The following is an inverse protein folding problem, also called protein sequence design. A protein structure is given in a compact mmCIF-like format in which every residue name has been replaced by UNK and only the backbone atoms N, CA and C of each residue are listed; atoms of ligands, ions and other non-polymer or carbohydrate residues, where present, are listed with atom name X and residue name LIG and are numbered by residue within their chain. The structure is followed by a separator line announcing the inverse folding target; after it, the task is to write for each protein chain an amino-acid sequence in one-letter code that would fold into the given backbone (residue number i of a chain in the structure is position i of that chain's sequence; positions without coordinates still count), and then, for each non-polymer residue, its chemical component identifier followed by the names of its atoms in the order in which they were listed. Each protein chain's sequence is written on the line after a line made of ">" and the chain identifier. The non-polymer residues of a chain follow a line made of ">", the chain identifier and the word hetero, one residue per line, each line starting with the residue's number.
data_IF_109847800239
#
_entry.id   IF_109847800239
#
_cell.length_a   1.000
_cell.length_b   1.000
_cell.length_c   1.000
_cell.angle_alpha   90.00
_cell.angle_beta   90.00
_cell.angle_gamma   90.00
#
_symmetry.space_group_name_H-M   'P 1'
#
loop_
_entity.id
_entity.type
_entity.pdbx_description
1 polymer ?
#
# COMPACT_ATOMS: atom_id res chain seq x y z
N UNK A 1 -10.70 6.82 -20.84
CA UNK A 1 -9.71 5.87 -20.73
C UNK A 1 -9.09 6.22 -19.36
N UNK A 2 -8.43 4.69 -18.88
CA UNK A 2 -7.46 5.33 -17.77
C UNK A 2 -6.11 5.94 -17.91
N UNK A 3 -5.58 6.68 -17.06
CA UNK A 3 -4.35 7.14 -16.95
C UNK A 3 -3.22 6.39 -16.30
N UNK A 4 -3.56 5.66 -15.80
CA UNK A 4 -2.47 4.16 -15.16
C UNK A 4 -3.07 2.72 -14.83
N UNK A 5 -2.19 2.21 -14.78
CA UNK A 5 -2.59 0.55 -13.95
C UNK A 5 -1.99 0.41 -12.68
N UNK A 6 -2.52 -0.08 -11.76
CA UNK A 6 -2.44 -1.06 -10.74
C UNK A 6 -2.27 -2.28 -10.55
N UNK A 7 -1.23 -2.91 -10.27
CA UNK A 7 -1.41 -4.25 -10.41
C UNK A 7 -1.53 -4.85 -8.62
N UNK A 8 -2.30 -4.96 -8.32
CA UNK A 8 -2.63 -5.56 -6.98
C UNK A 8 -2.02 -7.06 -6.58
N UNK A 9 -0.51 -6.69 -6.47
CA UNK A 9 0.22 -7.80 -5.48
C UNK A 9 0.08 -8.19 -4.32
N UNK A 10 -1.42 -7.82 -3.37
CA UNK A 10 -1.80 -7.74 -2.18
C UNK A 10 -2.68 -7.90 -1.53
N UNK A 11 -3.48 -8.15 -2.38
CA UNK A 11 -4.65 -8.74 -1.62
C UNK A 11 -4.78 -9.75 -0.86
N UNK A 12 -4.73 -10.02 0.40
CA UNK A 12 -4.90 -11.14 0.78
C UNK A 12 -6.38 -12.04 1.29
N UNK A 13 -7.23 -11.59 0.63
CA UNK A 13 -8.44 -12.57 0.40
C UNK A 13 -8.90 -13.23 -0.54
N UNK A 14 -9.51 -14.82 -0.57
CA UNK A 14 -9.66 -15.97 -1.53
C UNK A 14 -8.70 -15.77 -2.82
N UNK A 15 -8.18 -14.64 -3.77
CA UNK A 15 -7.45 -14.51 -4.84
C UNK A 15 -6.29 -15.65 -3.82
N UNK A 16 -5.75 -15.19 -3.21
CA UNK A 16 -4.16 -15.99 -2.51
C UNK A 16 -3.84 -17.34 -2.55
N UNK A 17 -5.36 -17.71 -2.50
CA UNK A 17 -5.74 -19.63 -2.04
C UNK A 17 -5.63 -19.75 -3.93
N UNK A 18 -5.73 -18.80 -5.01
CA UNK A 18 -5.67 -19.40 -5.97
C UNK A 18 -4.83 -18.88 -6.75
N UNK A 19 -3.45 -18.70 -5.78
CA UNK A 19 -1.99 -17.93 -6.64
C UNK A 19 -2.33 -16.48 -7.18
N UNK A 20 -3.03 -15.83 -6.56
CA UNK A 20 -3.24 -14.62 -6.97
C UNK A 20 -2.42 -13.35 -5.96
N UNK A 21 -2.98 -11.70 -5.98
CA UNK A 21 -3.08 -11.16 -5.15
C UNK A 21 -1.53 -11.16 -3.54
N UNK A 22 -1.75 -11.79 -2.88
CA UNK A 22 -0.75 -11.94 -2.04
C UNK A 22 0.28 -12.72 -2.20
N UNK A 23 -0.19 -14.02 -2.73
CA UNK A 23 0.67 -14.88 -3.13
C UNK A 23 1.32 -14.49 -4.15
N UNK A 24 1.16 -14.14 -5.28
CA UNK A 24 2.00 -13.43 -6.10
C UNK A 24 3.18 -12.41 -5.02
N UNK A 25 2.15 -10.94 -4.44
CA UNK A 25 3.54 -9.97 -4.28
C UNK A 25 4.29 -10.77 -2.71
N UNK A 26 4.21 -11.52 -2.41
CA UNK A 26 5.24 -12.66 -1.69
C UNK A 26 5.96 -13.68 -2.54
N UNK A 27 6.40 -13.74 -3.50
CA UNK A 27 7.48 -14.27 -4.76
C UNK A 27 8.12 -13.35 -5.66
N UNK A 28 9.01 -13.10 -5.45
CA UNK A 28 9.68 -11.57 -6.12
C UNK A 28 9.80 -12.00 -7.71
N UNK A 29 9.86 -13.29 -7.72
CA UNK A 29 10.14 -13.86 -9.25
C UNK A 29 8.78 -13.24 -10.28
N UNK A 30 7.26 -13.71 -9.22
CA UNK A 30 6.24 -13.74 -9.58
C UNK A 30 5.92 -12.15 -9.86
N UNK A 31 6.32 -11.26 -9.25
CA UNK A 31 6.12 -9.63 -9.24
C UNK A 31 7.04 -9.42 -10.38
N UNK A 32 8.05 -9.78 -10.65
CA UNK A 32 8.88 -9.34 -12.00
C UNK A 32 8.48 -9.94 -13.30
N UNK A 33 8.10 -10.86 -13.17
CA UNK A 33 7.82 -11.56 -14.79
C UNK A 33 6.25 -11.48 -14.96
N UNK A 34 5.35 -11.03 -14.03
CA UNK A 34 3.90 -10.56 -14.00
C UNK A 34 3.92 -9.07 -14.43
N UNK A 35 4.81 -7.95 -13.83
CA UNK A 35 5.13 -6.64 -14.14
C UNK A 35 5.70 -6.36 -15.29
N UNK A 36 6.59 -7.17 -15.76
CA UNK A 36 7.51 -7.66 -17.17
C UNK A 36 6.26 -7.63 -18.48
N UNK A 37 5.77 -8.85 -17.94
CA UNK A 37 4.19 -8.45 -19.02
C UNK A 37 3.20 -8.26 -19.17
N UNK A 38 3.19 -7.32 -19.17
CA UNK A 38 2.02 -5.83 -18.77
C UNK A 38 2.96 -4.95 -19.19
N UNK A 39 3.87 -4.73 -18.78
CA UNK A 39 4.97 -3.62 -19.17
C UNK A 39 5.47 -3.86 -20.76
N UNK A 40 5.42 -4.44 -21.45
CA UNK A 40 5.52 -5.29 -22.55
C UNK A 40 4.24 -4.52 -23.37
N UNK A 41 3.14 -4.59 -23.25
CA UNK A 41 1.94 -4.30 -23.57
C UNK A 41 1.36 -3.02 -23.18
N UNK A 42 1.35 -2.63 -21.90
CA UNK A 42 0.99 -1.16 -21.83
C UNK A 42 1.84 0.36 -22.21
N UNK A 43 0.49 1.11 -22.46
CA UNK A 43 0.83 2.10 -22.95
C UNK A 43 0.59 3.34 -21.71
N UNK A 44 0.20 3.35 -20.96
CA UNK A 44 -0.17 3.82 -19.64
C UNK A 44 0.67 3.55 -18.73
N UNK A 45 1.08 4.43 -17.51
CA UNK A 45 1.96 4.04 -16.21
C UNK A 45 1.46 2.49 -15.64
N UNK A 46 2.40 2.19 -14.88
CA UNK A 46 1.89 0.55 -14.85
C UNK A 46 2.28 0.81 -13.10
N UNK A 47 1.89 0.59 -12.25
CA UNK A 47 2.40 0.84 -10.76
C UNK A 47 2.15 -0.62 -10.00
N UNK A 48 2.91 -1.02 -9.36
CA UNK A 48 2.95 -2.36 -8.46
C UNK A 48 2.26 -2.01 -7.37
N UNK A 49 1.75 -2.77 -6.43
CA UNK A 49 0.89 -2.25 -5.09
C UNK A 49 1.70 -3.46 -4.38
N UNK A 50 2.04 -3.29 -3.26
CA UNK A 50 2.93 -4.34 -2.64
C UNK A 50 2.15 -4.77 -1.52
N UNK A 51 2.59 -6.02 -0.96
CA UNK A 51 1.85 -6.88 0.03
C UNK A 51 2.46 -6.29 1.60
N UNK A 52 2.03 -5.87 2.52
CA UNK A 52 2.25 -6.34 3.85
C UNK A 52 2.56 -7.40 4.48
N UNK A 53 1.89 -8.64 3.97
CA UNK A 53 1.66 -9.70 4.29
C UNK A 53 3.14 -10.55 4.05
N UNK A 54 4.23 -9.74 4.06
CA UNK A 54 5.78 -10.53 3.85
C UNK A 54 6.58 -10.20 4.79
N UNK A 55 7.82 -10.83 5.15
CA UNK A 55 8.64 -10.44 5.98
C UNK A 55 9.77 -9.18 5.58
N UNK A 56 9.79 -9.36 3.86
CA UNK A 56 10.79 -8.65 3.37
C UNK A 56 10.10 -8.21 1.95
N UNK A 57 9.77 -6.76 2.48
CA UNK A 57 9.24 -5.63 1.20
C UNK A 57 9.93 -5.56 -0.03
N UNK A 58 11.27 -5.33 0.80
CA UNK A 58 12.20 -5.29 -0.51
C UNK A 58 12.29 -6.00 -1.55
N UNK A 59 12.67 -7.04 -1.40
CA UNK A 59 12.52 -8.14 -2.40
C UNK A 59 11.49 -7.90 -4.00
N UNK A 60 10.32 -7.74 -3.38
CA UNK A 60 9.90 -7.63 -4.24
C UNK A 60 9.64 -6.60 -5.05
N UNK A 61 10.17 -5.06 -4.43
CA UNK A 61 9.91 -3.74 -4.46
C UNK A 61 11.06 -4.00 -6.11
N UNK A 62 12.30 -4.62 -5.41
CA UNK A 62 13.20 -4.68 -6.71
C UNK A 62 12.97 -5.09 -7.35
N UNK A 63 12.21 -6.66 -7.38
CA UNK A 63 11.49 -7.13 -8.37
C UNK A 63 10.84 -6.16 -9.42
N UNK A 64 9.94 -5.48 -9.00
CA UNK A 64 9.11 -4.46 -9.95
C UNK A 64 10.04 -3.75 -10.48
N UNK A 65 10.94 -3.38 -9.88
CA UNK A 65 11.92 -2.04 -10.61
C UNK A 65 12.68 -3.25 -11.19
N UNK A 66 13.25 -3.94 -11.49
CA UNK A 66 14.12 -4.92 -12.29
C UNK A 66 12.99 -4.83 -13.81
N UNK A 67 11.54 -5.07 -13.53
CA UNK A 67 10.30 -5.20 -14.37
C UNK A 67 10.45 -4.28 -15.16
N UNK A 68 10.96 -3.13 -14.69
CA UNK A 68 10.93 -1.27 -15.00
C UNK A 68 9.09 -0.76 -15.15
N UNK A 69 8.87 -0.90 -13.92
CA UNK A 69 6.99 -0.76 -12.87
C UNK A 69 7.47 0.87 -12.96
N UNK A 70 6.18 1.25 -13.42
CA UNK A 70 6.45 3.07 -13.53
C UNK A 70 6.15 4.36 -11.72
N UNK A 71 6.29 3.02 -10.93
CA UNK A 71 5.87 3.34 -9.36
C UNK A 71 5.19 2.15 -8.53
N UNK A 72 5.50 2.36 -7.53
CA UNK A 72 5.69 1.52 -6.37
C UNK A 72 4.42 2.16 -5.31
N UNK A 73 3.36 1.51 -4.89
CA UNK A 73 2.74 1.65 -4.03
C UNK A 73 2.35 0.63 -2.87
N UNK A 74 2.54 1.56 -1.71
CA UNK A 74 2.73 0.26 -0.23
C UNK A 74 1.37 1.21 0.84
N UNK A 75 0.73 0.22 1.85
CA UNK A 75 0.58 -1.37 1.90
C UNK A 75 -0.41 -1.45 1.86
N UNK A 76 -0.97 -2.63 0.74
CA UNK A 76 -1.65 -3.17 0.95
C UNK A 76 -2.41 -3.65 2.47
N UNK A 77 -3.62 -4.58 2.51
CA UNK A 77 -4.06 -4.93 3.82
C UNK A 77 -3.52 -5.91 4.64
N UNK A 78 -3.52 -5.72 5.80
CA UNK A 78 -2.95 -6.34 6.42
C UNK A 78 -4.03 -8.11 7.14
N UNK A 79 -3.40 -9.10 6.47
CA UNK A 79 -4.45 -10.40 6.76
C UNK A 79 -4.58 -10.91 8.35
N UNK A 80 -6.06 -10.84 8.16
CA UNK A 80 -5.85 -10.87 9.89
C UNK A 80 -7.67 -11.76 10.14
N UNK A 81 -8.06 -11.86 11.21
CA UNK A 81 -9.42 -12.34 11.84
C UNK A 81 -9.71 -11.35 12.54
N UNK A 82 -10.75 -10.60 12.76
CA UNK A 82 -11.06 -9.42 13.49
C UNK A 82 -11.74 -9.61 14.62
N UNK A 83 -12.39 -10.92 15.26
CA UNK A 83 -13.05 -11.43 15.94
C UNK A 83 -13.29 -12.93 15.86
N UNK A 84 -14.06 -13.49 16.85
CA UNK A 84 -14.50 -14.41 17.00
C UNK A 84 -16.04 -14.59 18.04
N UNK A 85 -17.14 -14.42 17.28
CA UNK A 85 -18.60 -14.11 17.96
C UNK A 85 -18.40 -15.54 19.26
N UNK A 86 -18.89 -15.43 20.21
CA UNK A 86 -18.56 -16.54 21.49
C UNK A 86 -20.26 -17.24 21.14
N UNK A 87 -21.69 -16.85 20.83
CA UNK A 87 -22.59 -17.26 21.24
C UNK A 87 -22.80 -17.70 19.61
N UNK A 88 -22.20 -17.72 18.64
CA UNK A 88 -22.75 -18.38 17.12
C UNK A 88 -21.07 -18.93 17.21
N UNK A 89 -19.84 -18.92 17.58
CA UNK A 89 -18.58 -19.33 17.48
C UNK A 89 -18.43 -19.06 15.82
N UNK A 90 -18.71 -18.21 15.49
CA UNK A 90 -18.18 -17.50 13.64
C UNK A 90 -17.52 -16.99 13.36
N UNK A 91 -16.52 -16.69 12.68
CA UNK A 91 -15.16 -15.84 12.94
C UNK A 91 -15.89 -14.85 12.03
N UNK A 92 -14.98 -13.37 12.37
CA UNK A 92 -15.07 -11.95 11.50
C UNK A 92 -13.98 -11.77 10.57
N UNK A 93 -13.98 -11.54 9.38
CA UNK A 93 -15.16 -11.44 8.63
C UNK A 93 -15.67 -12.45 8.13
N UNK A 94 -17.01 -12.22 8.48
CA UNK A 94 -17.65 -13.36 7.76
C UNK A 94 -18.93 -13.06 6.47
N UNK A 95 -18.68 -13.41 5.14
CA UNK A 95 -19.69 -13.22 4.20
C UNK A 95 -20.50 -14.63 4.13
N UNK A 96 -21.65 -14.16 3.77
CA UNK A 96 -22.75 -15.69 3.50
C UNK A 96 -21.89 -16.76 4.09
N UNK A 97 -22.24 -17.06 5.55
CA UNK A 97 -21.81 -17.53 6.31
C UNK A 97 -20.35 -18.93 6.34
N UNK A 98 -19.58 -17.97 5.83
CA UNK A 98 -18.90 -18.16 5.49
C UNK A 98 -17.49 -17.48 6.10
N UNK A 99 -16.81 -17.42 7.64
CA UNK A 99 -16.10 -16.88 8.10
C UNK A 99 -14.57 -17.30 7.08
N UNK A 100 -13.67 -16.22 7.23
CA UNK A 100 -12.44 -16.19 6.37
C UNK A 100 -11.90 -15.21 6.92
N UNK A 101 -10.27 -15.26 6.80
CA UNK A 101 -9.69 -13.80 6.82
C UNK A 101 -10.15 -12.79 5.98
N UNK A 102 -9.91 -11.62 7.09
CA UNK A 102 -9.56 -10.44 6.44
C UNK A 102 -9.15 -9.36 5.73
N UNK A 103 -8.95 -7.92 5.56
CA UNK A 103 -7.82 -7.28 5.48
C UNK A 103 -8.02 -6.16 5.97
N UNK A 104 -7.02 -6.32 7.25
CA UNK A 104 -6.92 -5.33 8.16
C UNK A 104 -6.60 -4.02 7.97
N UNK A 105 -7.15 -2.76 7.89
CA UNK A 105 -7.00 -0.95 7.77
C UNK A 105 -7.29 -0.62 8.94
N UNK A 106 -6.71 0.91 8.24
CA UNK A 106 -7.13 2.02 8.90
C UNK A 106 -5.86 2.24 10.05
N UNK A 107 -5.92 3.14 10.98
CA UNK A 107 -5.31 3.39 11.69
C UNK A 107 -4.19 2.64 12.86
N UNK A 108 -4.37 1.81 12.77
CA UNK A 108 -3.61 0.52 13.84
C UNK A 108 -3.01 -0.22 12.83
N UNK A 109 -2.94 -0.25 11.36
CA UNK A 109 -1.66 -0.42 10.60
C UNK A 109 -0.46 0.62 10.45
N UNK A 110 -0.99 1.44 10.57
CA UNK A 110 0.09 2.68 10.48
C UNK A 110 1.54 2.34 10.58
N UNK A 111 1.78 1.98 11.74
CA UNK A 111 3.68 1.99 12.91
C UNK A 111 3.76 0.15 11.42
N UNK A 112 3.20 -0.25 10.69
CA UNK A 112 3.18 -1.02 9.83
C UNK A 112 3.69 -0.48 8.16
N UNK A 113 2.55 0.08 7.90
CA UNK A 113 2.61 0.84 6.83
C UNK A 113 4.20 2.45 6.27
N UNK A 114 4.26 2.60 7.24
CA UNK A 114 5.50 3.64 7.76
C UNK A 114 6.72 2.91 7.83
N UNK A 115 6.99 1.39 8.60
CA UNK A 115 7.77 0.49 8.68
C UNK A 115 8.63 0.12 7.26
N UNK A 116 7.42 -0.10 6.57
CA UNK A 116 7.47 -0.63 5.16
C UNK A 116 8.11 0.27 4.17
N UNK A 117 7.62 1.47 4.36
CA UNK A 117 7.87 3.21 3.19
C UNK A 117 9.22 3.13 3.61
N UNK A 118 10.12 3.19 4.73
CA UNK A 118 11.16 3.48 5.63
C UNK A 118 12.24 2.46 4.97
N UNK A 119 11.80 1.26 4.78
CA UNK A 119 12.47 0.19 4.03
C UNK A 119 12.63 0.55 2.90
N UNK A 120 11.91 0.45 2.06
CA UNK A 120 11.94 1.30 0.61
C UNK A 120 12.60 2.03 0.45
N UNK A 121 11.91 3.40 0.98
CA UNK A 121 12.80 4.59 0.77
C UNK A 121 14.61 4.53 1.30
N UNK A 122 14.95 3.70 2.29
CA UNK A 122 15.93 3.53 2.65
C UNK A 122 17.14 2.60 1.37
N UNK A 123 16.35 2.17 0.68
CA UNK A 123 16.93 0.93 -0.02
C UNK A 123 17.88 1.24 -1.22
N UNK A 124 18.85 1.20 -1.56
CA UNK A 124 19.66 1.29 -2.27
C UNK A 124 19.39 1.39 -3.93
N UNK A 125 18.86 0.37 -4.24
CA UNK A 125 18.40 -0.20 -5.12
C UNK A 125 16.96 0.48 -5.84
N UNK A 126 16.03 0.56 -4.74
CA UNK A 126 14.81 1.56 -4.78
C UNK A 126 14.84 3.15 -5.34
N UNK A 127 16.16 3.48 -4.30
CA UNK A 127 16.69 4.93 -4.73
C UNK A 127 17.15 5.40 -5.54
N UNK A 128 18.26 4.28 -6.07
CA UNK A 128 19.12 4.77 -7.43
C UNK A 128 17.94 4.36 -8.94
N UNK A 129 16.48 3.83 -8.71
CA UNK A 129 15.95 3.64 -9.77
C UNK A 129 15.06 4.80 -10.20
N UNK A 130 14.88 5.89 -9.16
CA UNK A 130 14.06 7.04 -9.20
C UNK A 130 12.81 6.54 -8.84
N UNK A 131 12.20 5.46 -8.92
CA UNK A 131 10.45 4.84 -9.09
C UNK A 131 9.66 5.55 -7.80
N UNK A 132 9.00 6.60 -8.16
CA UNK A 132 7.94 7.06 -7.06
C UNK A 132 7.42 5.94 -5.96
N UNK A 133 7.22 6.30 -4.60
CA UNK A 133 6.59 5.35 -4.12
C UNK A 133 5.37 5.85 -3.49
N UNK A 134 3.93 5.27 -3.92
CA UNK A 134 3.28 5.87 -3.23
C UNK A 134 2.57 5.09 -2.02
N UNK A 135 2.44 5.85 -0.58
CA UNK A 135 2.21 5.19 0.54
C UNK A 135 1.02 5.52 0.68
N UNK A 136 0.64 4.14 1.85
CA UNK A 136 -1.09 4.17 2.39
C UNK A 136 -0.35 3.35 3.55
N UNK A 137 -2.08 3.40 4.39
CA UNK A 137 -2.15 2.86 5.51
C UNK A 137 -2.08 3.55 7.06
N UNK A 138 -3.53 3.64 7.12
CA UNK A 138 -3.63 4.58 8.36
C UNK A 138 -3.55 5.93 8.72
N UNK A 139 -3.50 6.53 7.74
CA UNK A 139 -3.46 8.03 7.29
C UNK A 139 -4.52 8.40 7.67
N UNK A 140 -4.98 9.52 8.55
CA UNK A 140 -6.09 10.28 8.96
C UNK A 140 -5.98 11.60 9.70
N UNK A 141 -4.57 12.20 9.53
CA UNK A 141 -4.42 13.01 9.80
C UNK A 141 -2.87 13.92 9.10
N UNK A 142 -2.75 15.12 8.91
CA UNK A 142 -1.65 15.59 8.29
C UNK A 142 -0.34 15.66 8.70
N UNK A 143 -0.11 14.65 10.25
CA UNK A 143 0.58 14.61 11.08
C UNK A 143 1.06 12.95 10.29
N UNK A 144 0.37 12.14 10.24
CA UNK A 144 0.28 10.78 9.25
C UNK A 144 1.19 11.17 8.37
N UNK A 145 0.33 11.76 7.33
CA UNK A 145 0.68 12.42 5.90
C UNK A 145 2.20 12.95 5.75
N UNK A 146 2.60 13.88 6.52
CA UNK A 146 3.90 14.48 6.88
C UNK A 146 5.29 13.36 6.95
N UNK A 147 4.75 12.31 8.58
CA UNK A 147 5.81 11.24 8.33
C UNK A 147 5.87 10.35 7.36
N UNK A 148 4.74 9.53 6.04
CA UNK A 148 5.35 9.06 5.22
C UNK A 148 5.96 10.09 4.20
N UNK A 149 5.82 11.06 4.38
CA UNK A 149 6.48 11.70 3.09
C UNK A 149 8.44 12.06 3.83
N UNK A 150 8.36 12.34 4.96
CA UNK A 150 9.52 12.57 5.86
C UNK A 150 10.57 10.77 5.12
N UNK A 151 9.48 9.83 5.24
CA UNK A 151 10.20 8.13 5.39
C UNK A 151 10.30 7.94 3.29
N UNK A 152 10.09 8.95 2.75
CA UNK A 152 10.50 9.09 1.38
C UNK A 152 8.87 8.57 0.17
N UNK A 153 7.34 8.83 0.76
CA UNK A 153 6.83 8.66 0.07
C UNK A 153 6.65 9.88 -1.04
N UNK A 154 6.63 9.63 -2.27
CA UNK A 154 5.98 11.16 -3.05
C UNK A 154 5.06 10.99 -3.41
N UNK A 155 4.05 10.36 -3.15
CA UNK A 155 2.94 11.12 -3.38
C UNK A 155 1.79 9.68 -1.85
N UNK A 156 0.27 9.98 -1.54
CA UNK A 156 -0.51 9.62 -0.47
C UNK A 156 -1.26 8.93 -0.62
N UNK A 157 -2.09 7.71 -0.71
CA UNK A 157 -3.18 7.16 -0.32
C UNK A 157 -4.12 7.20 0.57
N UNK A 158 -5.63 7.70 0.58
CA UNK A 158 -6.11 7.39 1.89
C UNK A 158 -7.61 6.49 1.12
N UNK A 159 -8.05 5.91 2.66
CA UNK A 159 -9.26 5.32 2.11
C UNK A 159 -9.85 4.89 3.44
N UNK A 160 -9.56 4.48 4.06
CA UNK A 160 -10.11 4.20 5.83
C UNK A 160 -10.81 5.19 6.07
N UNK A 161 -9.79 6.55 6.50
CA UNK A 161 -10.09 7.65 6.98
C UNK A 161 -11.29 8.49 5.72
N UNK A 162 -11.13 8.54 4.78
CA UNK A 162 -12.58 8.66 3.93
C UNK A 162 -13.98 8.47 4.50
N UNK A 163 -14.25 6.81 4.74
CA UNK A 163 -15.03 6.55 5.45
C UNK A 163 -15.63 7.20 6.51
N UNK A 164 -14.77 7.32 7.40
CA UNK A 164 -15.57 8.24 8.56
C UNK A 164 -15.34 9.73 8.58
N UNK A 165 -14.47 10.29 7.45
CA UNK A 165 -14.91 12.07 7.94
C UNK A 165 -15.11 12.25 6.22
N UNK A 166 -15.44 11.67 5.12
CA UNK A 166 -15.50 12.31 4.10
C UNK A 166 -14.82 12.79 3.31
N UNK A 167 -14.73 13.57 2.28
CA UNK A 167 -13.64 13.65 1.24
C UNK A 167 -13.26 15.08 2.05
N UNK A 168 -13.68 15.61 2.93
CA UNK A 168 -13.20 16.47 3.10
C UNK A 168 -11.94 16.64 4.24
N UNK A 169 -11.40 15.91 4.55
CA UNK A 169 -9.99 15.10 5.04
C UNK A 169 -8.85 15.42 3.95
N UNK A 170 -9.24 15.11 2.91
CA UNK A 170 -8.01 16.07 1.88
C UNK A 170 -7.44 17.27 1.97
N UNK A 171 -9.10 18.32 2.14
CA UNK A 171 -8.40 19.39 2.61
C UNK A 171 -7.83 19.79 3.70
N UNK A 172 -8.48 19.07 5.04
CA UNK A 172 -7.49 19.14 6.15
C UNK A 172 -6.44 18.44 6.19
N UNK A 173 -6.00 17.74 5.12
CA UNK A 173 -4.64 17.18 5.16
C UNK A 173 -3.42 17.92 4.55
N UNK A 174 -3.87 18.54 3.12
CA UNK A 174 -3.38 19.23 2.44
C UNK A 174 -3.05 21.01 3.43
N UNK A 175 -4.01 21.26 3.70
CA UNK A 175 -4.07 22.73 4.57
C UNK A 175 -3.25 22.62 5.77
N UNK A 176 -3.35 21.41 6.68
CA UNK A 176 -2.18 21.04 8.13
C UNK A 176 -0.49 21.03 7.50
N UNK A 177 -0.57 19.95 6.14
CA UNK A 177 0.90 19.93 5.73
C UNK A 177 1.58 21.39 4.91
N UNK A 178 0.84 22.12 5.04
CA UNK A 178 0.80 23.59 4.17
C UNK A 178 1.87 24.25 5.55
N UNK A 179 0.97 25.06 6.45
CA UNK A 179 0.81 25.02 7.28
C UNK A 179 2.56 24.76 8.21
N UNK A 180 2.03 23.29 8.67
CA UNK A 180 3.31 22.54 8.97
C UNK A 180 5.15 22.86 7.93
N UNK A 181 4.58 22.53 6.71
CA UNK A 181 5.72 22.85 5.82
C UNK A 181 5.96 24.34 6.23
N UNK A 182 5.53 25.28 6.07
CA UNK A 182 5.82 26.83 6.54
C UNK A 182 6.19 27.12 7.31
N UNK A 183 6.35 26.02 9.04
CA UNK A 183 6.53 26.49 10.22
C UNK A 183 7.85 25.72 10.04
N UNK A 184 8.42 24.81 9.12
CA UNK A 184 9.50 24.20 9.14
C UNK A 184 10.64 25.01 8.20
N UNK A 185 10.04 26.05 7.45
CA UNK A 185 11.17 26.55 6.39
C UNK A 185 11.01 25.81 5.29
N UNK A 186 10.05 24.79 5.04
CA UNK A 186 10.56 23.58 3.76
C UNK A 186 9.22 24.65 2.68
N UNK A 187 9.96 24.86 1.39
CA UNK A 187 9.76 25.46 0.21
C UNK A 187 8.55 24.28 -0.48
N UNK A 188 9.40 23.17 -0.66
CA UNK A 188 8.20 22.40 -1.20
C UNK A 188 8.34 21.24 -0.52
#
# INVERSE_FOLDING_TARGET
>A
GADGIELNYGCPHGMSERGMGSAVGQVPEYCEQITGWVMQVARIPVIVKLTPNITNIVAPARAAVAARANALSLINTVNSITAVDLDTLEISPNIGGKGGHGGYAGPAVKPIALNMVSALGGDEVVRASGIPISAMGGISTWRDAAEFLLLGAGSLQVCTAVMHYGFRIIEDLCDGLSNWMDSKGFAS
#
